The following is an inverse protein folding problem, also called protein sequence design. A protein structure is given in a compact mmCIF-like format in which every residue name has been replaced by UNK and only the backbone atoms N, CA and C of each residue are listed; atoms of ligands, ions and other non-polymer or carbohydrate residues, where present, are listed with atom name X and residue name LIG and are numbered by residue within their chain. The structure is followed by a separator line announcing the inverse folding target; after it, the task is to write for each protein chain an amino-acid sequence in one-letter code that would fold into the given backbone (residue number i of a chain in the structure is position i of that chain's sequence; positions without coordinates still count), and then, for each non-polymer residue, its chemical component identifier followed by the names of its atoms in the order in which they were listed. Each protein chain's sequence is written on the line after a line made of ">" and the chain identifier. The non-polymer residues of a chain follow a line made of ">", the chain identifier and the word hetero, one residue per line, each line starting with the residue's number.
data_IF_708048285726
#
_entry.id   IF_708048285726
#
_cell.length_a   1.000
_cell.length_b   1.000
_cell.length_c   1.000
_cell.angle_alpha   90.00
_cell.angle_beta   90.00
_cell.angle_gamma   90.00
#
_symmetry.space_group_name_H-M   'P 1'
#
loop_
_entity.id
_entity.type
_entity.pdbx_description
1 polymer ?
#
# COMPACT_ATOMS: atom_id res chain seq x y z
N UNK A 1 21.45 23.80 -56.83
CA UNK A 1 21.97 24.39 -55.08
C UNK A 1 20.35 23.76 -54.40
N UNK A 2 20.50 22.98 -53.53
CA UNK A 2 19.94 23.05 -52.23
C UNK A 2 20.32 22.26 -51.45
N UNK A 3 21.09 22.66 -50.59
CA UNK A 3 22.30 21.91 -49.29
C UNK A 3 21.10 21.97 -48.08
N UNK A 4 21.32 20.86 -47.22
CA UNK A 4 21.07 20.56 -45.60
C UNK A 4 19.38 20.44 -45.52
N UNK A 5 19.10 19.34 -44.77
CA UNK A 5 19.15 19.15 -43.65
C UNK A 5 19.33 17.76 -42.82
N UNK A 6 20.38 16.87 -42.25
CA UNK A 6 20.04 15.60 -41.47
C UNK A 6 20.57 16.26 -40.29
N UNK A 7 19.55 16.00 -39.71
CA UNK A 7 19.63 16.29 -38.07
C UNK A 7 19.72 14.86 -37.12
N UNK A 8 21.42 14.79 -37.04
CA UNK A 8 21.55 13.82 -35.99
C UNK A 8 21.61 14.21 -34.80
N UNK A 9 20.21 13.45 -34.43
CA UNK A 9 19.97 13.82 -32.43
C UNK A 9 21.22 13.41 -32.04
N UNK A 10 22.29 13.76 -30.97
CA UNK A 10 23.57 13.37 -30.26
C UNK A 10 22.31 13.09 -29.26
N UNK A 11 22.09 11.93 -28.55
CA UNK A 11 21.87 11.71 -27.18
C UNK A 11 23.26 11.97 -26.22
N UNK A 12 22.95 12.94 -25.59
CA UNK A 12 24.18 13.53 -24.37
C UNK A 12 23.74 12.66 -23.33
N UNK A 13 24.33 11.69 -23.21
CA UNK A 13 24.02 10.45 -22.00
C UNK A 13 24.80 11.42 -20.68
N UNK A 14 24.48 11.68 -19.91
CA UNK A 14 25.06 12.44 -18.86
C UNK A 14 26.12 11.45 -17.95
N UNK A 15 27.38 11.83 -18.08
CA UNK A 15 28.18 10.97 -17.36
C UNK A 15 27.57 10.42 -15.58
N UNK A 16 28.26 9.32 -15.31
CA UNK A 16 27.86 9.17 -14.17
C UNK A 16 28.40 9.94 -12.52
N UNK A 17 27.56 10.55 -11.60
CA UNK A 17 28.14 10.83 -10.61
C UNK A 17 28.69 10.33 -9.68
N UNK A 18 30.09 11.22 -9.90
CA UNK A 18 31.73 10.45 -9.36
C UNK A 18 31.20 10.63 -7.48
N UNK A 19 30.07 10.10 -7.10
CA UNK A 19 30.77 9.77 -5.34
C UNK A 19 31.81 9.67 -5.01
N UNK A 20 32.90 10.73 -4.12
CA UNK A 20 33.83 10.63 -3.78
C UNK A 20 33.48 10.40 -2.39
N UNK A 21 32.94 9.60 -2.18
CA UNK A 21 32.71 9.05 -0.67
C UNK A 21 32.96 7.53 -0.16
N UNK A 22 33.74 7.13 0.37
CA UNK A 22 34.18 5.73 0.86
C UNK A 22 33.09 4.94 1.25
N UNK A 23 32.71 3.99 0.18
CA UNK A 23 31.72 3.49 0.70
C UNK A 23 31.84 2.46 1.85
N UNK A 24 33.14 2.01 2.42
CA UNK A 24 33.39 1.54 3.64
C UNK A 24 33.31 2.24 4.83
N UNK A 25 32.84 3.48 5.14
CA UNK A 25 32.36 4.56 6.14
C UNK A 25 30.69 4.40 6.46
N UNK A 26 30.21 4.94 5.58
CA UNK A 26 28.83 4.19 5.21
C UNK A 26 28.81 2.65 5.96
N UNK A 27 28.94 1.83 4.97
CA UNK A 27 28.97 0.54 5.72
C UNK A 27 29.47 -0.10 6.97
N UNK A 28 30.51 0.73 8.04
CA UNK A 28 30.94 0.58 8.91
C UNK A 28 30.29 1.03 9.85
N UNK A 29 29.56 2.37 9.79
CA UNK A 29 28.83 3.36 10.63
C UNK A 29 27.84 2.60 10.60
N UNK A 30 27.21 2.37 9.36
CA UNK A 30 25.28 1.80 9.39
C UNK A 30 25.73 0.58 10.35
N UNK A 31 26.93 -0.83 9.90
CA UNK A 31 27.25 -1.65 10.76
C UNK A 31 28.14 -1.86 12.21
N UNK A 32 27.61 -0.67 12.60
CA UNK A 32 28.22 -0.26 14.40
C UNK A 32 26.64 0.07 15.43
N UNK A 33 25.64 0.22 14.56
CA UNK A 33 24.43 1.09 15.29
C UNK A 33 23.22 0.62 15.18
N UNK A 34 23.67 -0.93 15.03
CA UNK A 34 22.14 -1.59 15.89
C UNK A 34 21.72 -1.66 16.78
N UNK A 35 21.64 -0.36 17.33
CA UNK A 35 20.92 0.36 18.28
C UNK A 35 20.59 2.04 18.23
N UNK A 36 19.79 2.59 18.33
CA UNK A 36 19.26 4.09 18.53
C UNK A 36 19.26 4.52 20.16
N UNK A 37 20.55 4.54 20.29
CA UNK A 37 21.04 4.63 21.76
C UNK A 37 22.94 5.01 21.61
N UNK A 38 22.82 6.34 22.33
CA UNK A 38 24.58 6.42 22.38
C UNK A 38 25.84 5.23 22.33
N UNK A 39 26.24 5.39 21.07
CA UNK A 39 27.17 4.65 20.51
C UNK A 39 28.09 4.41 22.28
N UNK A 40 28.59 3.83 22.88
CA UNK A 40 29.77 3.20 23.68
C UNK A 40 31.07 3.51 23.31
N UNK A 41 32.20 3.84 24.08
CA UNK A 41 33.18 4.04 23.89
C UNK A 41 34.10 3.22 23.15
N UNK A 42 33.64 1.83 23.95
CA UNK A 42 34.47 0.89 23.24
C UNK A 42 34.06 0.55 21.73
N UNK A 43 32.52 0.73 21.27
CA UNK A 43 32.12 0.20 20.11
C UNK A 43 32.53 1.77 19.10
N UNK A 44 32.71 2.93 19.72
CA UNK A 44 33.73 3.96 18.62
C UNK A 44 34.90 3.63 18.23
N UNK A 45 35.98 2.19 19.14
CA UNK A 45 37.10 2.08 19.13
C UNK A 45 36.99 1.46 18.04
N UNK A 46 35.76 0.11 18.14
CA UNK A 46 35.64 -0.79 17.36
C UNK A 46 35.74 -0.33 15.77
N UNK A 47 34.71 0.67 15.62
CA UNK A 47 34.46 1.44 14.47
C UNK A 47 35.26 1.82 13.46
N UNK A 48 36.45 2.83 14.74
CA UNK A 48 37.63 3.15 14.50
C UNK A 48 38.76 2.43 13.90
N UNK A 49 38.95 0.95 14.39
CA UNK A 49 39.39 -0.08 14.25
C UNK A 49 39.52 -0.97 13.12
N UNK A 50 38.04 -1.26 12.83
CA UNK A 50 37.68 -1.28 11.69
C UNK A 50 37.58 -0.86 10.12
N UNK A 51 37.91 0.36 10.38
CA UNK A 51 38.21 1.75 9.61
C UNK A 51 39.52 1.82 8.75
N UNK A 52 40.85 0.86 9.72
CA UNK A 52 42.15 0.68 9.93
C UNK A 52 42.92 1.91 10.47
N UNK A 53 42.40 2.39 11.63
CA UNK A 53 42.77 3.44 12.17
C UNK A 53 43.92 3.07 13.59
N UNK A 54 45.06 3.62 13.66
CA UNK A 54 45.80 3.10 14.50
C UNK A 54 45.43 3.68 15.76
N UNK A 55 45.85 3.32 17.01
CA UNK A 55 45.66 3.44 18.39
C UNK A 55 46.03 5.45 18.84
N UNK A 56 46.90 5.95 17.73
CA UNK A 56 47.24 6.73 17.73
C UNK A 56 46.19 7.84 17.00
N UNK A 57 46.05 7.07 15.79
CA UNK A 57 44.98 8.36 15.04
C UNK A 57 43.57 8.27 16.18
N UNK A 58 43.28 6.98 16.16
CA UNK A 58 41.95 7.13 16.96
C UNK A 58 42.05 7.69 18.30
N UNK A 59 42.74 7.71 19.38
CA UNK A 59 42.96 8.84 20.35
C UNK A 59 42.98 10.13 19.68
N UNK A 60 43.49 10.66 18.93
CA UNK A 60 43.65 11.88 18.80
C UNK A 60 41.75 12.49 17.55
N UNK A 61 41.30 11.31 17.19
CA UNK A 61 39.76 11.54 16.72
C UNK A 61 38.99 11.63 17.89
N UNK A 62 39.20 11.16 19.09
CA UNK A 62 37.96 10.50 20.55
C UNK A 62 38.58 11.12 21.24
N UNK A 63 39.96 12.45 21.10
CA UNK A 63 40.17 13.40 21.99
C UNK A 63 40.66 12.94 23.23
N UNK A 64 41.32 11.38 23.00
CA UNK A 64 41.24 11.19 24.50
C UNK A 64 43.46 10.42 24.03
N UNK A 65 43.75 9.80 25.14
CA UNK A 65 45.56 9.72 25.32
C UNK A 65 45.16 8.40 24.63
N UNK A 66 46.44 7.65 24.10
CA UNK A 66 46.45 6.57 23.72
C UNK A 66 46.64 5.62 24.62
N UNK A 67 47.18 5.77 25.79
CA UNK A 67 47.02 4.67 26.99
C UNK A 67 45.17 4.68 27.56
N UNK A 68 44.74 5.53 27.08
CA UNK A 68 43.08 5.50 27.34
C UNK A 68 42.81 4.52 26.21
N UNK A 69 43.20 4.56 25.35
CA UNK A 69 42.85 3.46 24.12
C UNK A 69 43.03 2.07 24.72
N UNK A 70 44.48 2.41 24.74
CA UNK A 70 45.22 0.81 25.38
C UNK A 70 44.12 0.65 26.54
N UNK A 71 43.83 1.02 27.15
CA UNK A 71 42.78 0.49 28.83
C UNK A 71 41.77 -0.12 27.60
N UNK A 72 40.82 0.75 26.89
CA UNK A 72 39.91 0.12 25.98
C UNK A 72 40.01 -1.14 25.52
N UNK A 73 41.36 -1.49 24.84
CA UNK A 73 41.28 -2.62 24.34
C UNK A 73 41.46 -3.62 24.94
N UNK A 74 42.33 -3.81 26.32
CA UNK A 74 41.62 -4.58 27.61
C UNK A 74 40.38 -5.35 27.50
N UNK A 75 39.73 -3.86 27.58
CA UNK A 75 38.17 -4.92 27.64
C UNK A 75 37.40 -5.38 26.72
N UNK A 76 37.57 -4.71 25.07
CA UNK A 76 36.92 -5.03 23.90
C UNK A 76 37.86 -6.87 24.26
N UNK A 77 39.21 -7.03 24.08
CA UNK A 77 39.59 -8.00 23.93
C UNK A 77 39.16 -9.13 24.74
N UNK A 78 38.88 -9.12 26.24
CA UNK A 78 38.00 -9.81 27.25
C UNK A 78 36.59 -9.66 26.56
N UNK A 79 35.98 -8.68 26.50
CA UNK A 79 34.53 -9.12 25.91
C UNK A 79 34.23 -9.55 24.59
N UNK A 80 35.50 -10.36 23.65
CA UNK A 80 35.33 -10.88 22.31
C UNK A 80 36.75 -12.15 22.70
N UNK A 81 36.77 -12.25 23.66
CA UNK A 81 37.41 -13.31 24.16
C UNK A 81 38.56 -13.52 23.14
N UNK A 82 39.37 -12.33 22.79
CA UNK A 82 40.15 -12.36 21.22
C UNK A 82 41.37 -12.18 21.63
N UNK A 83 42.52 -12.30 21.32
CA UNK A 83 43.87 -12.45 21.16
C UNK A 83 44.97 -11.16 20.67
N UNK A 84 44.14 -10.83 19.70
CA UNK A 84 44.38 -9.64 18.60
C UNK A 84 43.51 -8.82 17.99
N UNK A 85 43.60 -7.15 17.33
CA UNK A 85 42.59 -6.69 16.99
C UNK A 85 42.09 -7.02 15.83
N UNK A 86 43.09 -8.28 14.92
CA UNK A 86 42.63 -8.27 13.72
C UNK A 86 41.36 -9.22 14.09
N UNK A 87 41.55 -10.06 15.11
CA UNK A 87 40.31 -11.55 15.45
C UNK A 87 38.93 -10.59 15.94
N UNK A 88 39.24 -9.61 16.92
CA UNK A 88 38.12 -8.76 17.46
C UNK A 88 37.61 -7.78 16.46
N UNK A 89 37.64 -7.64 15.53
CA UNK A 89 37.18 -6.92 14.30
C UNK A 89 36.36 -7.79 13.63
N UNK A 90 37.33 -9.03 13.39
CA UNK A 90 36.56 -9.80 12.08
C UNK A 90 35.69 -10.70 13.25
N UNK A 91 35.34 -10.78 14.27
CA UNK A 91 33.98 -11.50 14.92
C UNK A 91 33.17 -10.91 15.24
N UNK A 92 33.62 -9.40 15.51
CA UNK A 92 32.54 -8.02 15.48
C UNK A 92 31.77 -8.24 14.31
N UNK A 93 32.44 -8.24 12.64
CA UNK A 93 31.91 -8.16 12.10
C UNK A 93 30.99 -9.73 11.40
N UNK A 94 31.05 -10.28 12.22
CA UNK A 94 30.63 -11.64 11.75
C UNK A 94 28.84 -12.00 12.69
N UNK A 95 29.86 -11.34 13.70
CA UNK A 95 28.48 -11.38 14.53
C UNK A 95 27.37 -10.99 14.19
N UNK A 96 27.85 -9.30 13.57
CA UNK A 96 26.98 -8.50 12.82
C UNK A 96 26.19 -8.92 11.87
N UNK A 97 26.66 -9.40 10.69
CA UNK A 97 26.59 -10.18 9.68
C UNK A 97 25.22 -11.30 9.88
N UNK A 98 25.69 -11.68 10.81
CA UNK A 98 24.77 -12.70 11.42
C UNK A 98 23.07 -12.64 11.86
N UNK A 99 23.20 -11.18 12.53
CA UNK A 99 22.09 -10.79 13.16
C UNK A 99 21.59 -10.27 12.04
N UNK A 100 21.94 -9.11 11.00
CA UNK A 100 21.51 -8.44 9.80
C UNK A 100 20.26 -9.96 8.77
N UNK A 101 21.36 -11.21 9.42
CA UNK A 101 20.76 -12.46 8.07
C UNK A 101 19.60 -12.98 9.10
N UNK A 102 19.67 -13.18 10.15
CA UNK A 102 18.14 -13.56 11.18
C UNK A 102 17.59 -12.42 11.30
N UNK A 103 17.63 -11.23 11.27
CA UNK A 103 16.43 -10.30 10.85
C UNK A 103 15.57 -10.18 9.86
N UNK A 104 16.60 -10.20 8.38
CA UNK A 104 16.16 -10.29 7.43
C UNK A 104 15.32 -11.41 7.05
N UNK A 105 15.54 -12.66 7.46
CA UNK A 105 14.89 -14.13 7.60
C UNK A 105 13.35 -13.69 8.01
N UNK A 106 13.35 -13.15 9.32
CA UNK A 106 12.41 -12.63 10.08
C UNK A 106 11.46 -11.89 9.07
N UNK A 107 12.11 -11.35 8.61
CA UNK A 107 11.12 -9.94 7.87
C UNK A 107 10.76 -10.87 6.49
N UNK A 108 11.30 -11.28 6.25
CA UNK A 108 11.01 -12.28 4.89
C UNK A 108 9.51 -13.03 5.11
N UNK A 109 9.95 -13.93 6.50
CA UNK A 109 8.95 -14.82 6.95
C UNK A 109 7.34 -13.87 7.02
N UNK A 110 7.60 -12.62 7.85
CA UNK A 110 6.55 -12.03 7.95
C UNK A 110 5.84 -11.00 6.44
N UNK A 111 6.50 -11.15 5.96
CA UNK A 111 6.09 -10.30 4.69
C UNK A 111 5.69 -11.62 3.38
N UNK A 112 5.88 -12.76 3.79
CA UNK A 112 5.08 -14.27 3.46
C UNK A 112 3.90 -14.57 4.07
N UNK A 113 3.48 -14.50 5.10
CA UNK A 113 2.29 -14.35 5.60
C UNK A 113 1.62 -13.20 5.68
N UNK A 114 2.19 -11.86 5.60
CA UNK A 114 0.76 -11.25 5.42
C UNK A 114 0.41 -11.13 4.01
N UNK A 115 1.47 -11.46 2.39
CA UNK A 115 1.38 -11.42 1.70
C UNK A 115 0.18 -12.97 1.31
N UNK A 116 -0.28 -13.43 1.84
CA UNK A 116 -0.40 -14.88 2.26
C UNK A 116 -2.11 -14.99 2.25
N UNK A 117 -2.79 -14.05 3.53
CA UNK A 117 -3.58 -13.58 3.89
C UNK A 117 -3.95 -12.87 3.12
N UNK A 118 -3.39 -11.41 2.05
CA UNK A 118 -4.08 -10.56 1.47
C UNK A 118 -4.24 -11.53 0.07
N UNK A 119 -3.37 -12.02 -0.64
CA UNK A 119 -3.90 -13.62 -1.29
C UNK A 119 -5.26 -13.99 -0.98
N UNK A 120 -5.82 -14.81 0.28
CA UNK A 120 -6.43 -15.67 0.33
C UNK A 120 -7.65 -14.57 0.53
N UNK A 121 -7.89 -13.33 0.79
CA UNK A 121 -8.35 -12.21 1.44
C UNK A 121 -9.43 -11.75 -0.16
N UNK A 122 -8.34 -11.49 -1.40
CA UNK A 122 -8.53 -10.97 -2.26
C UNK A 122 -9.07 -12.52 -3.06
N UNK A 123 -8.66 -13.42 -3.20
CA UNK A 123 -9.35 -14.59 -3.53
C UNK A 123 -10.94 -14.68 -3.07
N UNK A 124 -11.45 -14.64 -1.99
CA UNK A 124 -12.61 -14.29 -1.09
C UNK A 124 -13.35 -13.10 -1.79
N UNK A 125 -13.01 -12.21 -1.82
CA UNK A 125 -13.82 -11.34 -2.75
C UNK A 125 -13.54 -11.26 -3.95
N UNK A 126 -13.07 -11.86 -5.02
CA UNK A 126 -13.17 -12.51 -6.40
C UNK A 126 -13.90 -13.28 -6.92
N UNK A 127 -14.68 -13.99 -6.23
CA UNK A 127 -15.88 -15.08 -5.39
C UNK A 127 -17.08 -14.89 -5.32
N UNK A 128 -17.10 -13.54 -4.31
CA UNK A 128 -17.95 -13.13 -4.10
C UNK A 128 -18.70 -12.13 -5.05
N UNK A 129 -17.48 -11.15 -5.59
CA UNK A 129 -17.96 -10.65 -7.25
C UNK A 129 -18.66 -11.45 -8.29
N UNK A 130 -18.00 -12.54 -8.82
CA UNK A 130 -18.36 -13.85 -9.97
C UNK A 130 -20.00 -13.88 -9.37
N UNK A 131 -19.61 -14.46 -7.84
CA UNK A 131 -21.17 -14.78 -7.89
C UNK A 131 -22.51 -13.80 -7.82
N UNK A 132 -21.91 -12.65 -7.38
CA UNK A 132 -23.12 -11.09 -7.54
C UNK A 132 -23.27 -10.80 -9.05
N UNK A 133 -22.21 -11.37 -10.12
CA UNK A 133 -22.20 -11.23 -11.16
C UNK A 133 -22.79 -12.35 -12.30
N UNK A 134 -23.00 -13.48 -11.48
CA UNK A 134 -24.36 -14.21 -12.36
C UNK A 134 -25.64 -14.08 -11.88
N UNK A 135 -25.91 -12.71 -10.68
CA UNK A 135 -27.35 -12.50 -10.78
C UNK A 135 -28.20 -12.40 -11.80
N UNK A 136 -29.29 -12.56 -12.71
CA UNK A 136 -29.80 -11.92 -13.52
C UNK A 136 -30.42 -10.45 -12.92
N UNK A 137 -30.32 -10.01 -11.68
CA UNK A 137 -30.56 -8.81 -11.10
C UNK A 137 -29.84 -7.68 -10.74
N UNK A 138 -29.72 -6.17 -11.27
CA UNK A 138 -29.23 -5.66 -10.83
C UNK A 138 -28.56 -5.39 -9.52
N UNK A 139 -27.35 -5.11 -9.16
CA UNK A 139 -26.97 -4.78 -7.39
C UNK A 139 -26.17 -3.75 -7.72
N UNK A 140 -26.58 -2.58 -6.99
CA UNK A 140 -25.64 -1.48 -6.98
C UNK A 140 -25.15 -1.52 -4.92
N UNK A 141 -24.00 -1.41 -4.59
CA UNK A 141 -23.24 -1.30 -3.60
C UNK A 141 -22.68 0.41 -3.54
N UNK A 142 -23.18 1.26 -2.68
CA UNK A 142 -22.39 2.59 -2.80
C UNK A 142 -21.85 3.19 -1.21
N UNK A 143 -20.77 3.56 -1.03
CA UNK A 143 -20.65 4.50 0.09
C UNK A 143 -21.82 5.18 0.71
N UNK A 144 -21.47 5.67 1.92
CA UNK A 144 -22.32 6.75 2.89
C UNK A 144 -22.41 7.83 1.84
N UNK A 145 -20.82 7.90 1.36
CA UNK A 145 -20.08 9.64 0.44
C UNK A 145 -21.10 9.27 -0.48
N UNK A 146 -22.07 8.73 -1.18
CA UNK A 146 -22.18 8.32 -2.37
C UNK A 146 -21.64 7.78 -3.28
N UNK A 147 -20.68 7.24 -3.41
CA UNK A 147 -19.95 6.44 -4.51
C UNK A 147 -19.78 5.20 -4.40
N UNK A 148 -19.62 4.84 -6.06
CA UNK A 148 -20.08 3.57 -6.10
C UNK A 148 -18.94 2.74 -5.84
N UNK A 149 -18.97 1.60 -4.78
CA UNK A 149 -17.73 0.85 -4.03
C UNK A 149 -18.42 -0.60 -5.07
N UNK A 150 -19.29 -1.24 -5.35
CA UNK A 150 -19.46 -2.34 -6.31
C UNK A 150 -21.19 -2.13 -7.00
N UNK A 151 -20.82 -2.34 -8.54
CA UNK A 151 -22.14 -2.55 -9.05
C UNK A 151 -21.74 -4.01 -10.32
N UNK A 152 -23.03 -5.36 -10.47
CA UNK A 152 -22.68 -6.23 -11.10
C UNK A 152 -23.09 -5.65 -12.52
N UNK A 153 -22.37 -6.33 -13.64
CA UNK A 153 -22.76 -6.27 -15.32
C UNK A 153 -24.33 -6.37 -15.20
N UNK A 154 -25.03 -7.07 -14.92
CA UNK A 154 -26.74 -7.00 -14.99
C UNK A 154 -27.24 -5.48 -14.47
N UNK A 155 -26.69 -4.41 -13.69
CA UNK A 155 -26.81 -3.04 -13.43
C UNK A 155 -26.38 -2.36 -14.52
N UNK A 156 -25.33 -2.48 -15.00
CA UNK A 156 -24.83 -2.24 -15.97
C UNK A 156 -26.01 -2.46 -17.39
N UNK A 157 -26.58 -3.10 -17.69
CA UNK A 157 -27.16 -4.05 -18.74
C UNK A 157 -28.57 -3.24 -18.50
N UNK A 158 -28.85 -3.31 -17.54
CA UNK A 158 -30.67 -2.91 -17.00
C UNK A 158 -30.86 -1.36 -17.23
N UNK A 159 -29.74 -0.90 -16.76
CA UNK A 159 -29.69 0.62 -16.98
C UNK A 159 -29.21 1.43 -17.93
N UNK A 160 -28.89 0.18 -18.66
CA UNK A 160 -28.34 0.81 -20.26
C UNK A 160 -27.00 1.37 -20.19
N UNK A 161 -26.08 1.27 -19.26
CA UNK A 161 -24.89 2.16 -19.17
C UNK A 161 -23.66 1.21 -19.67
N UNK A 162 -22.85 2.66 -20.88
CA UNK A 162 -21.83 2.03 -21.26
C UNK A 162 -20.95 1.47 -21.37
N UNK A 163 -20.37 1.62 -19.80
CA UNK A 163 -19.07 1.65 -19.09
C UNK A 163 -18.82 -0.14 -18.35
N UNK A 164 -18.43 -0.35 -18.31
CA UNK A 164 -17.85 -1.62 -17.53
C UNK A 164 -18.17 -1.36 -15.84
N UNK A 165 -18.34 -2.13 -15.05
CA UNK A 165 -18.71 -2.36 -13.62
C UNK A 165 -17.59 -1.84 -13.01
N UNK A 166 -16.10 -2.63 -13.26
CA UNK A 166 -14.96 -2.13 -12.64
C UNK A 166 -14.82 -0.56 -13.14
N UNK A 167 -15.37 -0.08 -13.81
CA UNK A 167 -14.64 1.56 -14.13
C UNK A 167 -15.96 2.61 -13.50
N UNK A 168 -16.70 2.05 -12.79
CA UNK A 168 -18.00 2.92 -11.97
C UNK A 168 -17.39 3.07 -10.44
N UNK A 169 -16.67 1.95 -10.33
CA UNK A 169 -16.31 1.90 -8.79
C UNK A 169 -15.55 3.23 -8.50
N UNK A 170 -15.64 4.11 -7.82
CA UNK A 170 -15.07 5.35 -7.45
C UNK A 170 -16.00 6.35 -7.60
N UNK A 171 -16.66 5.94 -8.78
CA UNK A 171 -17.64 7.24 -8.81
C UNK A 171 -18.42 7.59 -9.01
N UNK A 172 -19.48 8.83 -8.35
CA UNK A 172 -20.46 9.46 -8.21
C UNK A 172 -21.66 8.85 -8.26
N UNK A 173 -22.16 8.28 -7.59
CA UNK A 173 -24.08 7.93 -7.94
C UNK A 173 -24.88 8.19 -7.75
N UNK A 174 -24.85 9.61 -7.25
CA UNK A 174 -26.26 10.16 -7.87
C UNK A 174 -25.94 10.90 -9.20
N UNK A 175 -25.33 11.31 -9.78
CA UNK A 175 -24.82 11.77 -10.86
C UNK A 175 -25.44 10.33 -11.84
N UNK A 176 -24.42 9.32 -11.49
CA UNK A 176 -24.87 8.23 -12.04
C UNK A 176 -26.85 7.42 -12.35
N UNK A 177 -27.14 8.35 -10.83
CA UNK A 177 -28.77 8.13 -10.87
C UNK A 177 -29.26 8.86 -11.43
N UNK A 178 -28.76 10.27 -11.58
CA UNK A 178 -29.74 11.15 -12.56
C UNK A 178 -29.34 10.74 -14.07
N UNK A 179 -28.39 10.09 -14.98
CA UNK A 179 -27.91 9.87 -15.88
C UNK A 179 -29.40 8.51 -16.24
N UNK A 180 -29.31 7.90 -15.56
CA UNK A 180 -30.27 7.19 -15.12
C UNK A 180 -31.95 6.96 -15.24
N UNK A 181 -32.30 7.96 -14.61
CA UNK A 181 -33.55 8.51 -13.79
C UNK A 181 -34.54 8.92 -15.51
N UNK A 182 -33.61 9.40 -16.21
CA UNK A 182 -34.48 9.64 -17.73
C UNK A 182 -35.15 8.56 -18.73
N UNK A 183 -34.78 7.01 -17.90
CA UNK A 183 -35.24 6.00 -18.71
C UNK A 183 -36.98 5.55 -17.54
N UNK A 184 -37.26 6.53 -16.94
CA UNK A 184 -38.22 6.36 -15.90
C UNK A 184 -39.35 7.33 -16.47
N UNK A 185 -40.91 6.81 -15.94
CA UNK A 185 -42.07 7.54 -16.43
C UNK A 185 -42.02 8.79 -15.56
N UNK A 186 -41.30 8.94 -14.72
CA UNK A 186 -41.08 9.93 -13.67
C UNK A 186 -40.67 9.82 -12.68
N UNK A 187 -39.20 10.75 -13.56
CA UNK A 187 -37.39 11.22 -13.59
C UNK A 187 -37.62 11.78 -12.30
N UNK A 188 -38.04 12.87 -11.98
CA UNK A 188 -38.18 13.58 -10.42
C UNK A 188 -38.82 12.89 -9.32
N UNK A 189 -40.09 12.26 -9.17
CA UNK A 189 -40.22 11.15 -8.19
C UNK A 189 -39.55 10.30 -7.85
N UNK A 190 -38.77 9.83 -8.67
CA UNK A 190 -37.62 8.63 -8.53
C UNK A 190 -36.24 8.90 -7.80
N UNK A 191 -35.86 10.32 -7.97
CA UNK A 191 -34.52 10.99 -7.71
C UNK A 191 -35.29 11.34 -6.36
N UNK A 192 -36.42 11.78 -6.02
CA UNK A 192 -36.65 12.33 -4.24
C UNK A 192 -36.90 11.26 -3.45
N UNK A 193 -37.92 10.20 -4.63
CA UNK A 193 -37.75 8.87 -3.78
C UNK A 193 -36.38 8.19 -2.91
N UNK A 194 -35.46 8.29 -3.88
CA UNK A 194 -33.84 7.79 -4.07
C UNK A 194 -33.47 8.65 -2.22
N UNK A 195 -33.38 9.96 -2.55
CA UNK A 195 -33.08 10.68 -1.81
C UNK A 195 -33.89 10.73 0.18
N UNK A 196 -35.23 10.30 -0.27
CA UNK A 196 -36.39 9.80 1.38
C UNK A 196 -35.71 8.65 1.63
N UNK A 197 -35.28 7.56 0.80
CA UNK A 197 -35.58 5.84 0.90
C UNK A 197 -33.47 6.43 2.09
N UNK A 198 -32.99 6.51 1.94
CA UNK A 198 -31.52 7.14 2.27
C UNK A 198 -31.88 7.76 3.56
N UNK A 199 -32.80 9.30 3.43
CA UNK A 199 -32.63 9.98 4.58
C UNK A 199 -33.47 9.31 5.79
N UNK A 200 -34.44 8.36 5.15
CA UNK A 200 -35.10 7.24 6.70
C UNK A 200 -34.29 6.06 7.03
N UNK A 201 -33.15 5.82 6.24
CA UNK A 201 -32.40 4.77 6.69
C UNK A 201 -32.78 3.70 6.94
N UNK A 202 -33.94 3.43 6.08
CA UNK A 202 -34.52 1.48 6.63
C UNK A 202 -34.58 0.84 5.57
N UNK A 203 -35.10 -0.29 5.64
CA UNK A 203 -35.20 -1.10 4.86
C UNK A 203 -36.36 -1.20 3.91
N UNK A 204 -36.42 -0.96 2.43
CA UNK A 204 -37.35 -0.96 1.45
C UNK A 204 -37.55 -1.89 0.35
N UNK A 205 -38.66 -3.25 -0.02
CA UNK A 205 -38.54 -4.40 -0.84
C UNK A 205 -39.96 -4.01 -1.31
N UNK A 206 -39.28 -4.70 -2.58
CA UNK A 206 -40.97 -4.72 -3.72
C UNK A 206 -41.32 -3.38 -4.52
N UNK A 207 -40.52 -2.23 -3.92
CA UNK A 207 -41.27 -1.45 -4.79
C UNK A 207 -41.22 -0.87 -5.85
N UNK A 208 -42.52 -1.09 -7.05
CA UNK A 208 -41.99 -0.76 -8.50
C UNK A 208 -42.28 0.47 -9.06
N UNK A 209 -41.63 0.34 -9.79
CA UNK A 209 -41.42 2.00 -10.73
C UNK A 209 -41.43 1.72 -12.31
N UNK A 210 -42.05 2.14 -13.10
CA UNK A 210 -42.40 1.94 -14.32
C UNK A 210 -41.23 2.91 -15.11
N UNK A 211 -41.03 2.00 -16.55
CA UNK A 211 -40.15 2.66 -17.60
C UNK A 211 -40.71 3.39 -18.39
N UNK A 212 -39.76 4.12 -19.27
CA UNK A 212 -40.72 4.43 -20.24
C UNK A 212 -41.16 3.51 -21.11
N UNK A 213 -40.31 2.77 -21.74
CA UNK A 213 -40.86 1.99 -22.54
C UNK A 213 -42.21 0.70 -21.94
N UNK A 214 -42.42 1.26 -20.37
CA UNK A 214 -43.99 0.33 -19.98
C UNK A 214 -43.51 -0.95 -19.52
N UNK A 215 -42.38 -1.23 -19.20
CA UNK A 215 -41.98 -2.48 -18.38
C UNK A 215 -41.43 -1.84 -17.19
N UNK A 216 -41.72 -2.94 -15.94
CA UNK A 216 -41.64 -2.62 -14.69
C UNK A 216 -39.91 -3.24 -14.10
N UNK A 217 -39.50 -2.11 -13.38
CA UNK A 217 -38.77 -2.61 -12.15
C UNK A 217 -39.19 -2.62 -10.76
N UNK A 218 -38.91 -3.60 -10.20
CA UNK A 218 -38.50 -4.17 -8.75
C UNK A 218 -37.74 -3.39 -7.85
N UNK A 219 -37.84 -2.03 -6.76
CA UNK A 219 -36.39 -2.02 -6.26
C UNK A 219 -36.53 -2.56 -5.00
N UNK A 220 -35.74 -3.47 -4.45
CA UNK A 220 -35.41 -3.33 -2.75
C UNK A 220 -33.90 -2.45 -2.65
N UNK A 221 -33.87 -1.44 -1.57
CA UNK A 221 -32.99 -1.36 -0.80
C UNK A 221 -32.66 -1.46 0.64
N UNK A 222 -31.80 -1.56 1.17
CA UNK A 222 -31.01 -2.43 2.03
C UNK A 222 -29.72 -1.75 2.62
N UNK A 223 -29.76 -0.79 3.95
CA UNK A 223 -29.18 0.46 4.70
C UNK A 223 -27.88 -0.99 5.25
N UNK A 224 -26.52 -0.98 4.58
CA UNK A 224 -25.76 -1.47 5.48
C UNK A 224 -25.02 -1.09 6.32
N UNK A 225 -24.76 -1.60 7.37
CA UNK A 225 -24.62 -0.97 8.78
C UNK A 225 -23.20 -1.99 9.32
N UNK A 226 -22.35 -0.96 9.98
CA UNK A 226 -21.43 -1.82 11.42
C UNK A 226 -20.98 -0.46 12.32
N UNK A 227 -21.02 -1.21 13.48
CA UNK A 227 -20.94 -0.87 14.90
C UNK A 227 -21.96 0.25 14.99
N UNK A 228 -23.58 0.20 14.50
CA UNK A 228 -24.44 1.10 14.63
C UNK A 228 -24.32 2.39 13.36
N UNK A 229 -23.66 2.45 12.91
CA UNK A 229 -22.88 3.64 11.86
C UNK A 229 -23.28 3.08 10.27
N UNK A 230 -23.79 3.68 9.81
CA UNK A 230 -24.41 3.17 8.04
C UNK A 230 -23.17 3.18 7.64
N UNK A 231 -22.81 2.11 7.44
CA UNK A 231 -21.27 2.22 6.28
C UNK A 231 -21.73 2.48 4.36
N UNK A 232 -22.90 2.38 4.55
CA UNK A 232 -23.36 2.50 2.74
C UNK A 232 -24.63 1.83 2.46
N UNK A 233 -24.95 1.68 0.96
CA UNK A 233 -26.23 1.22 0.44
C UNK A 233 -26.67 0.43 -0.49
N UNK A 234 -27.21 -0.46 -0.19
CA UNK A 234 -27.10 -1.53 -0.88
C UNK A 234 -28.62 -1.27 -1.51
N UNK A 235 -28.32 -1.70 -3.03
CA UNK A 235 -29.92 -0.91 -3.70
C UNK A 235 -29.84 -2.48 -4.66
N UNK A 236 -30.89 -3.08 -4.92
CA UNK A 236 -31.22 -4.26 -5.85
C UNK A 236 -32.27 -4.26 -7.02
N UNK A 237 -32.33 -4.53 -8.10
CA UNK A 237 -33.41 -3.63 -9.19
C UNK A 237 -33.59 -5.51 -9.82
N UNK A 238 -34.96 -6.09 -9.85
CA UNK A 238 -35.38 -7.00 -10.94
C UNK A 238 -36.42 -6.52 -11.89
N UNK A 239 -36.26 -6.65 -13.13
CA UNK A 239 -36.61 -6.25 -14.31
C UNK A 239 -38.50 -7.60 -14.12
N UNK A 240 -39.47 -7.02 -14.01
CA UNK A 240 -40.56 -8.05 -13.99
C UNK A 240 -41.12 -8.04 -15.28
N UNK A 241 -41.60 -8.85 -16.09
CA UNK A 241 -42.29 -8.70 -16.97
C UNK A 241 -43.76 -8.49 -17.07
N UNK A 242 -43.87 -7.92 -18.40
CA UNK A 242 -45.76 -7.28 -18.22
C UNK A 242 -46.77 -8.32 -17.66
#
# INVERSE_FOLDING_TARGET
>A
MVERISHQTSTIIPAPLRFSHNLPTILVMAVVSAKPGRLTREDQILALAAEGLTDRQMAARLGISAETIASYWRRIFARFDAMSRTEVVARALQKEAQGLTEERERLLFEIAERQRVERLLQQSNQRLFVLMDSLPSAVLFETEDRKVKFCNESFCRIFSHKALPKTLVGRDAIRMTKDAALGFTDTIGFLRRIDEIIASGEAVAGERIQRTNGSWLERDYVPIQANEEVVGHLWHYREIPR
#
